data_IF_062260398032
#
_entry.id   IF_062260398032
#
_cell.length_a   1.000
_cell.length_b   1.000
_cell.length_c   1.000
_cell.angle_alpha   90.00
_cell.angle_beta   90.00
_cell.angle_gamma   90.00
#
_symmetry.space_group_name_H-M   'P 1'
#
loop_
_entity.id
_entity.type
_entity.pdbx_description
1 polymer ?
#
# COMPACT_ATOMS: atom_id res chain seq x y z
N UNK A 1 -18.29 -2.00 -18.03
CA UNK A 1 -18.65 -0.46 -17.53
C UNK A 1 -18.10 0.40 -19.12
N UNK A 2 -18.62 1.31 -19.65
CA UNK A 2 -18.20 2.06 -20.71
C UNK A 2 -17.34 3.13 -20.07
N UNK A 3 -16.44 3.55 -21.00
CA UNK A 3 -14.81 3.99 -20.67
C UNK A 3 -15.28 5.64 -19.75
N UNK A 4 -16.11 6.07 -20.08
CA UNK A 4 -17.16 6.94 -19.36
C UNK A 4 -17.15 7.29 -17.98
N UNK A 5 -17.98 6.01 -17.94
CA UNK A 5 -18.63 5.34 -16.89
C UNK A 5 -17.29 5.34 -15.80
N UNK A 6 -16.24 4.79 -16.26
CA UNK A 6 -15.23 4.20 -15.64
C UNK A 6 -14.32 5.73 -15.07
N UNK A 7 -14.45 6.58 -16.34
CA UNK A 7 -14.00 7.99 -15.44
C UNK A 7 -14.37 8.02 -14.42
N UNK A 8 -16.20 8.31 -14.40
CA UNK A 8 -16.70 8.94 -13.60
C UNK A 8 -16.43 8.33 -11.95
N UNK A 9 -16.41 6.91 -11.99
CA UNK A 9 -15.77 6.11 -11.07
C UNK A 9 -14.48 6.67 -10.71
N UNK A 10 -13.38 6.86 -11.27
CA UNK A 10 -12.44 7.44 -10.82
C UNK A 10 -12.36 8.39 -9.99
N UNK A 11 -13.47 9.47 -10.42
CA UNK A 11 -13.38 10.98 -10.22
C UNK A 11 -14.17 10.82 -8.73
N UNK A 12 -15.10 9.87 -8.65
CA UNK A 12 -15.67 9.62 -7.13
C UNK A 12 -15.56 9.09 -5.98
N UNK A 13 -14.77 7.69 -6.20
CA UNK A 13 -14.04 6.74 -5.58
C UNK A 13 -12.55 6.82 -5.55
N UNK A 14 -11.35 7.35 -6.71
CA UNK A 14 -10.37 7.04 -6.72
C UNK A 14 -9.65 5.80 -7.21
N UNK A 15 -10.70 4.67 -7.31
CA UNK A 15 -9.99 3.47 -7.11
C UNK A 15 -9.58 3.34 -8.64
N UNK A 16 -10.48 3.99 -9.48
CA UNK A 16 -10.27 3.94 -11.21
C UNK A 16 -8.90 5.17 -11.35
N UNK A 17 -8.54 5.35 -10.60
CA UNK A 17 -6.89 5.88 -11.07
C UNK A 17 -5.93 5.17 -11.00
N UNK A 18 -5.97 3.95 -10.52
CA UNK A 18 -5.27 2.80 -10.02
C UNK A 18 -5.25 2.18 -11.56
N UNK A 19 -4.25 1.22 -12.04
CA UNK A 19 -4.14 0.15 -12.83
C UNK A 19 -5.10 -1.13 -12.24
N UNK A 20 -5.19 -2.09 -13.18
CA UNK A 20 -6.19 -3.16 -12.56
C UNK A 20 -5.64 -4.16 -12.00
N UNK A 21 -3.84 -4.25 -12.55
CA UNK A 21 -2.91 -5.15 -11.59
C UNK A 21 -2.64 -4.33 -10.68
N UNK A 22 -2.59 -3.34 -10.59
CA UNK A 22 -2.15 -2.50 -8.96
C UNK A 22 -3.07 -2.72 -7.90
N UNK A 23 -4.34 -2.42 -8.55
CA UNK A 23 -5.85 -2.78 -8.14
C UNK A 23 -5.61 -4.49 -7.01
N UNK A 24 -5.15 -4.94 -7.88
CA UNK A 24 -5.21 -6.66 -7.88
C UNK A 24 -4.10 -6.74 -6.57
N UNK A 25 -2.93 -6.24 -7.00
CA UNK A 25 -2.02 -6.16 -6.28
C UNK A 25 -2.01 -6.00 -4.51
N UNK A 26 -2.75 -4.81 -4.54
CA UNK A 26 -3.09 -4.28 -3.21
C UNK A 26 -4.29 -5.02 -2.47
N UNK A 27 -5.47 -5.36 -3.23
CA UNK A 27 -6.35 -6.02 -2.78
C UNK A 27 -5.90 -7.27 -2.11
N UNK A 28 -4.57 -8.47 -2.68
CA UNK A 28 -4.06 -9.19 -2.31
C UNK A 28 -3.41 -8.87 -1.15
N UNK A 29 -2.59 -7.86 -1.10
CA UNK A 29 -2.15 -7.26 0.10
C UNK A 29 -3.19 -7.39 1.32
N UNK A 30 -4.24 -6.50 1.61
CA UNK A 30 -5.01 -6.26 2.16
C UNK A 30 -5.58 -7.64 2.89
N UNK A 31 -5.64 -8.65 1.91
CA UNK A 31 -6.34 -10.04 2.18
C UNK A 31 -5.55 -10.53 2.86
N UNK A 32 -4.38 -10.39 2.86
CA UNK A 32 -3.12 -10.91 3.52
C UNK A 32 -2.74 -10.82 4.96
N UNK A 33 -3.24 -9.67 4.75
CA UNK A 33 -2.72 -8.44 6.49
C UNK A 33 -3.66 -9.16 7.14
N UNK A 34 -4.89 -9.15 6.79
CA UNK A 34 -6.11 -9.18 7.72
C UNK A 34 -5.63 -11.10 7.82
N UNK A 35 -5.93 -11.86 7.38
CA UNK A 35 -5.48 -13.45 7.61
C UNK A 35 -3.76 -13.48 8.76
N UNK A 36 -3.08 -13.11 8.43
CA UNK A 36 -1.91 -12.86 9.14
C UNK A 36 -2.16 -12.32 10.41
N UNK A 37 -2.10 -11.19 10.41
CA UNK A 37 -1.99 -10.32 11.68
C UNK A 37 -3.41 -9.67 11.81
N UNK A 38 -4.45 -10.47 11.53
CA UNK A 38 -6.07 -10.18 12.15
C UNK A 38 -6.36 -8.10 12.31
N UNK A 39 -5.79 -7.42 11.14
CA UNK A 39 -5.62 -5.88 10.49
C UNK A 39 -6.55 -5.67 9.38
N UNK A 40 -7.60 -5.48 9.50
CA UNK A 40 -8.67 -5.41 8.81
C UNK A 40 -8.52 -3.53 8.22
N UNK A 41 -7.60 -3.70 6.86
CA UNK A 41 -7.57 -3.10 5.97
C UNK A 41 -8.13 -2.94 5.02
N UNK A 42 -8.97 -3.91 4.70
CA UNK A 42 -9.70 -4.06 3.71
C UNK A 42 -10.64 -3.24 3.06
N UNK A 43 -11.38 -1.91 3.88
CA UNK A 43 -12.84 -1.19 3.26
C UNK A 43 -11.92 0.22 3.41
N UNK A 44 -10.47 -0.03 3.95
CA UNK A 44 -9.77 1.59 3.99
C UNK A 44 -9.74 2.07 2.45
N UNK A 45 -10.20 3.11 1.92
CA UNK A 45 -10.51 3.59 0.45
C UNK A 45 -9.37 4.72 0.42
N UNK A 46 -8.90 5.31 1.50
CA UNK A 46 -7.92 5.87 1.41
C UNK A 46 -6.53 5.77 1.41
N UNK A 47 -6.46 4.62 2.35
CA UNK A 47 -4.79 3.85 2.34
C UNK A 47 -4.76 3.23 1.17
N UNK A 48 -6.13 2.75 0.32
CA UNK A 48 -5.96 1.96 -0.88
C UNK A 48 -5.45 2.45 -2.05
N UNK A 49 -5.96 3.55 -2.07
CA UNK A 49 -5.57 4.88 -3.33
C UNK A 49 -3.84 5.38 -2.75
N UNK A 50 -4.05 5.80 -1.30
CA UNK A 50 -2.23 6.13 -1.42
C UNK A 50 -1.38 5.17 -1.59
N UNK A 51 -1.26 4.31 -1.46
CA UNK A 51 -0.65 3.09 -1.82
C UNK A 51 -0.59 2.95 -3.21
N UNK A 52 -1.52 2.93 -3.87
CA UNK A 52 -1.81 2.55 -5.40
C UNK A 52 -0.79 3.56 -6.14
N UNK A 53 -1.45 4.72 -5.62
CA UNK A 53 -0.99 6.11 -6.54
C UNK A 53 0.74 6.07 -6.09
N UNK A 54 1.22 5.60 -5.05
CA UNK A 54 2.81 5.32 -4.46
C UNK A 54 3.63 4.15 -5.63
N UNK A 55 2.43 2.62 -5.82
CA UNK A 55 3.32 1.76 -6.27
C UNK A 55 3.48 2.12 -7.81
N UNK A 56 2.84 3.29 -8.76
CA UNK A 56 2.38 3.39 -9.84
C UNK A 56 3.82 3.69 -10.50
N UNK A 57 4.58 4.83 -10.03
CA UNK A 57 5.93 5.33 -10.39
C UNK A 57 6.90 4.77 -9.60
N UNK A 58 6.83 4.00 -8.65
CA UNK A 58 7.96 3.59 -7.70
C UNK A 58 8.31 1.94 -8.81
N UNK A 59 7.01 1.11 -9.16
CA UNK A 59 7.24 0.08 -10.11
C UNK A 59 7.62 0.64 -11.83
N UNK A 60 7.64 1.60 -12.35
CA UNK A 60 8.10 2.27 -13.36
C UNK A 60 9.68 2.46 -13.06
N UNK A 61 9.87 2.96 -11.66
CA UNK A 61 11.42 3.22 -11.13
C UNK A 61 12.29 1.84 -11.24
N UNK A 62 11.55 1.08 -10.70
CA UNK A 62 12.03 -0.22 -10.38
C UNK A 62 12.57 -1.21 -11.50
N UNK A 63 11.17 -0.82 -12.63
CA UNK A 63 11.57 -1.72 -13.94
C UNK A 63 12.60 -0.74 -14.78
N UNK A 64 13.06 0.44 -14.24
CA UNK A 64 14.15 1.17 -15.25
C UNK A 64 15.52 0.84 -14.39
N UNK A 65 15.69 0.11 -13.31
CA UNK A 65 16.70 -0.22 -12.47
C UNK A 65 17.09 1.23 -11.76
N UNK A 66 16.17 2.25 -11.22
CA UNK A 66 16.51 3.25 -10.86
C UNK A 66 15.82 2.82 -9.28
N UNK A 67 16.35 3.49 -8.07
CA UNK A 67 16.53 3.14 -6.25
C UNK A 67 16.53 5.01 -6.41
N UNK A 68 15.24 4.74 -4.99
CA UNK A 68 15.54 6.45 -4.29
C UNK A 68 15.98 5.89 -2.78
N UNK A 69 16.71 6.89 -2.86
CA UNK A 69 16.95 7.13 -0.89
C UNK A 69 16.09 7.41 0.16
N UNK A 70 15.91 6.82 1.23
CA UNK A 70 15.34 7.47 2.06
C UNK A 70 15.82 7.77 3.60
N UNK A 71 16.08 8.97 3.75
CA UNK A 71 17.23 9.20 4.85
C UNK A 71 16.53 9.08 6.14
N UNK A 72 15.47 8.51 6.43
CA UNK A 72 14.54 8.10 7.62
C UNK A 72 14.69 6.38 8.01
N UNK A 73 14.67 5.63 6.76
CA UNK A 73 14.67 3.99 6.32
C UNK A 73 14.95 3.66 7.85
N UNK A 74 16.01 3.78 8.58
CA UNK A 74 16.35 2.88 9.69
C UNK A 74 15.58 3.48 11.02
N UNK A 75 15.06 4.74 11.25
CA UNK A 75 14.16 5.30 11.78
C UNK A 75 12.80 4.70 12.04
N UNK A 76 12.28 4.85 10.31
CA UNK A 76 10.70 3.94 10.35
C UNK A 76 10.28 2.64 10.57
N UNK A 77 11.69 1.99 10.12
CA UNK A 77 11.56 0.66 10.28
C UNK A 77 11.47 -0.06 12.22
N UNK A 78 12.32 1.00 13.09
CA UNK A 78 12.66 0.43 14.37
C UNK A 78 11.61 0.81 15.10
N UNK A 79 10.93 1.98 14.34
CA UNK A 79 9.51 2.63 15.09
C UNK A 79 8.26 2.04 14.83
N UNK A 80 8.22 1.52 13.81
CA UNK A 80 6.85 0.84 12.66
C UNK A 80 6.99 -0.57 12.26
N UNK A 81 7.83 -1.26 13.57
CA UNK A 81 7.69 -2.81 13.13
C UNK A 81 6.63 -3.41 12.66
N UNK A 82 5.37 -3.14 12.94
CA UNK A 82 4.27 -3.96 12.47
C UNK A 82 4.25 -3.67 11.21
N UNK A 83 3.87 -1.80 10.76
CA UNK A 83 3.59 -1.73 9.66
C UNK A 83 4.83 -2.03 8.69
N UNK A 84 5.80 -1.66 9.09
CA UNK A 84 7.02 -2.10 8.30
C UNK A 84 6.43 -3.82 7.61
N UNK A 85 6.20 -4.65 8.99
CA UNK A 85 6.11 -6.24 8.09
C UNK A 85 4.63 -6.13 7.19
N UNK A 86 3.48 -5.44 7.25
CA UNK A 86 2.28 -5.24 6.20
C UNK A 86 3.08 -4.86 4.94
N UNK A 87 4.64 -3.51 4.74
CA UNK A 87 4.95 -3.33 3.71
C UNK A 87 5.35 -4.84 3.24
N UNK A 88 6.27 -5.63 4.09
CA UNK A 88 6.90 -7.26 3.12
C UNK A 88 5.99 -7.80 3.04
N UNK A 89 4.70 -8.06 3.26
CA UNK A 89 3.43 -8.47 2.40
C UNK A 89 3.17 -8.14 1.35
N UNK A 90 3.27 -6.81 1.07
CA UNK A 90 3.18 -6.10 -0.09
C UNK A 90 4.17 -6.61 -1.29
N UNK A 91 5.69 -6.64 -0.82
CA UNK A 91 6.56 -6.75 -1.19
C UNK A 91 6.68 -8.09 -2.03
N UNK A 92 6.23 -9.26 -0.93
CA UNK A 92 6.13 -10.28 -1.50
C UNK A 92 5.36 -10.78 -2.70
N UNK A 93 3.77 -9.97 -2.59
CA UNK A 93 3.21 -10.50 -3.68
C UNK A 93 3.40 -9.50 -4.64
N UNK A 94 4.25 -8.29 -4.96
CA UNK A 94 4.72 -7.48 -5.80
C UNK A 94 6.00 -8.94 -6.33
N UNK A 95 6.64 -9.37 -5.76
CA UNK A 95 7.74 -10.56 -6.18
C UNK A 95 7.12 -11.40 -7.26
N UNK A 96 5.60 -11.83 -6.40
CA UNK A 96 4.68 -13.12 -7.27
C UNK A 96 4.48 -12.33 -8.75
N UNK A 97 3.83 -11.47 -8.49
CA UNK A 97 3.43 -10.87 -9.49
C UNK A 97 3.87 -10.10 -10.75
N UNK A 98 5.02 -10.10 -10.56
CA UNK A 98 6.17 -8.76 -11.45
C UNK A 98 7.35 -9.24 -11.31
N UNK A 99 7.92 -10.38 -10.86
CA UNK A 99 9.54 -10.95 -10.07
C UNK A 99 10.05 -9.26 -9.89
N UNK A 100 9.38 -8.51 -9.63
CA UNK A 100 10.52 -7.30 -8.94
C UNK A 100 10.32 -7.52 -7.78
N UNK A 101 11.00 -6.49 -6.91
CA UNK A 101 11.04 -6.46 -5.47
C UNK A 101 11.72 -5.17 -5.10
N UNK A 102 11.22 -4.42 -4.06
CA UNK A 102 11.70 -3.19 -3.95
C UNK A 102 12.49 -3.57 -2.76
N UNK A 103 13.43 -2.31 -2.31
CA UNK A 103 14.55 -2.31 -0.98
C UNK A 103 13.61 -1.76 -0.09
N UNK A 104 14.41 -1.56 1.33
CA UNK A 104 13.40 -1.12 2.29
C UNK A 104 13.66 0.79 2.24
N UNK A 105 14.18 1.31 1.94
CA UNK A 105 14.20 2.44 1.34
C UNK A 105 12.75 2.59 0.78
N UNK A 106 12.41 2.08 -0.51
CA UNK A 106 11.32 2.13 -1.12
C UNK A 106 10.35 1.83 0.26
N UNK A 107 10.35 0.48 0.86
CA UNK A 107 9.11 0.21 1.42
C UNK A 107 9.10 1.33 2.74
N UNK A 108 9.92 1.44 3.43
CA UNK A 108 10.14 2.39 4.35
C UNK A 108 9.02 3.40 4.23
N UNK A 109 8.92 3.95 2.93
CA UNK A 109 8.09 5.12 2.47
C UNK A 109 6.60 4.59 2.64
N UNK A 110 6.11 3.28 1.73
CA UNK A 110 5.09 2.30 1.78
C UNK A 110 4.51 2.34 3.32
N UNK A 111 5.38 1.97 4.55
CA UNK A 111 5.85 1.71 5.84
C UNK A 111 4.15 3.31 6.56
N UNK A 112 5.07 4.35 5.90
CA UNK A 112 4.28 5.48 6.47
C UNK A 112 2.78 5.61 6.12
N UNK A 113 2.17 5.21 4.87
CA UNK A 113 0.83 4.76 4.80
C UNK A 113 -0.32 4.05 5.63
N UNK A 114 0.92 3.25 5.72
CA UNK A 114 0.03 2.06 6.69
C UNK A 114 0.11 2.23 8.45
N UNK A 115 1.46 3.00 8.53
CA UNK A 115 1.28 3.93 9.47
C UNK A 115 0.18 4.92 10.08
N UNK A 116 -0.40 5.54 9.22
CA UNK A 116 -1.24 6.68 9.15
C UNK A 116 -2.76 5.54 9.00
N UNK A 117 -2.75 4.82 8.49
CA UNK A 117 -4.14 4.09 8.61
C UNK A 117 -4.41 3.07 9.46
N UNK A 118 -3.24 2.68 10.39
CA UNK A 118 -2.77 2.12 11.74
C UNK A 118 -3.22 2.92 12.64
N UNK A 119 -3.17 3.77 12.96
CA UNK A 119 -3.59 5.09 14.05
C UNK A 119 -4.62 5.33 13.71
N UNK A 120 -5.36 5.42 12.70
CA UNK A 120 -6.08 5.68 12.79
C UNK A 120 -7.58 4.93 12.85
N UNK A 121 -7.36 3.46 12.85
CA UNK A 121 -7.91 2.29 13.43
C UNK A 121 -7.69 2.04 14.52
N UNK A 122 -6.91 2.56 15.18
CA UNK A 122 -6.31 2.32 16.98
C UNK A 122 -7.58 3.37 17.30
N UNK A 123 -7.33 4.61 16.87
CA UNK A 123 -8.30 5.08 17.69
C UNK A 123 -9.51 5.77 18.04
N UNK A 124 -10.09 4.82 16.42
CA UNK A 124 -12.02 4.63 16.46
C UNK A 124 -11.76 3.25 17.60
N UNK A 125 -11.23 2.44 18.00
CA UNK A 125 -11.14 1.45 18.55
C UNK A 125 -11.56 2.34 20.23
N UNK A 126 -10.41 2.95 20.32
CA UNK A 126 -10.46 3.89 22.00
C UNK A 126 -11.70 4.66 22.20
N UNK A 127 -12.10 5.20 20.81
CA UNK A 127 -13.51 6.17 21.12
C UNK A 127 -14.96 5.20 21.41
N UNK A 128 -14.76 3.69 20.64
CA UNK A 128 -15.71 3.06 21.24
C UNK A 128 -15.58 2.30 22.95
N UNK A 129 -14.78 2.44 23.39
CA UNK A 129 -14.55 1.96 25.05
C UNK A 129 -14.93 3.09 25.91
#
# INVERSE_FOLDING_TARGET
LTKNQKLDLEINSGYDLLDDSIYKIIDETMTCIYKEYNKDFRKDDKLFVAIGLHLEPALERLSNVQTIKNPLKDEIIRRHQEEFNYSKVLNKIIKQETNLSFDDDELAYITLHFVVANNKMNKLYKTKE
#
